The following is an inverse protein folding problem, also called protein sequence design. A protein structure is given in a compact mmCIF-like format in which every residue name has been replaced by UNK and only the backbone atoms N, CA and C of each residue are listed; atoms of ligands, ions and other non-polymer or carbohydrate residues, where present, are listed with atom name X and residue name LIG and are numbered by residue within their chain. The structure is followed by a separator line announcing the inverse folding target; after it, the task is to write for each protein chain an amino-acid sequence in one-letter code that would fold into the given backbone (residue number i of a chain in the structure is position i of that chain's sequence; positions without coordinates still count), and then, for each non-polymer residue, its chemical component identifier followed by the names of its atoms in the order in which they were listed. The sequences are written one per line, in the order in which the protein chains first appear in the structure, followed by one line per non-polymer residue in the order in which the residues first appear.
data_IF_900020911037
#
_entry.id   IF_900020911037
#
_cell.length_a   1.000
_cell.length_b   1.000
_cell.length_c   1.000
_cell.angle_alpha   90.00
_cell.angle_beta   90.00
_cell.angle_gamma   90.00
#
_symmetry.space_group_name_H-M   'P 1'
#
loop_
_entity.id
_entity.type
_entity.pdbx_description
1 polymer ?
#
# COMPACT_ATOMS: atom_id res chain seq x y z
N UNK A 1 -16.76 9.07 -17.97
CA UNK A 1 -16.83 7.61 -17.46
C UNK A 1 -16.02 7.57 -16.56
N UNK A 2 -15.75 7.34 -15.55
CA UNK A 2 -15.31 7.50 -14.33
C UNK A 2 -13.92 5.83 -14.41
N UNK A 3 -12.58 6.23 -14.74
CA UNK A 3 -11.71 5.36 -15.42
C UNK A 3 -10.95 5.28 -13.66
N UNK A 4 -10.73 3.72 -13.91
CA UNK A 4 -10.04 3.16 -12.30
C UNK A 4 -8.69 3.34 -12.80
N UNK A 5 -7.67 4.13 -11.57
CA UNK A 5 -6.41 3.84 -11.98
C UNK A 5 -5.49 2.33 -11.79
N UNK A 6 -4.95 2.35 -12.54
CA UNK A 6 -4.01 0.85 -12.68
C UNK A 6 -3.33 0.71 -11.04
N UNK A 7 -2.70 1.60 -10.78
CA UNK A 7 -2.56 1.14 -9.36
C UNK A 7 -3.08 0.88 -8.07
N UNK A 8 -4.23 1.65 -8.44
CA UNK A 8 -5.61 1.03 -7.37
C UNK A 8 -6.23 -0.64 -7.27
N UNK A 9 -5.95 -0.65 -8.69
CA UNK A 9 -6.14 -1.96 -9.30
C UNK A 9 -5.19 -3.14 -8.91
N UNK A 10 -3.82 -2.72 -8.89
CA UNK A 10 -2.32 -3.55 -8.40
C UNK A 10 -2.55 -3.29 -7.19
N UNK A 11 -2.88 -2.97 -6.21
CA UNK A 11 -3.41 -2.83 -5.42
C UNK A 11 -4.55 -3.62 -4.40
N UNK A 12 -5.69 -3.71 -5.03
CA UNK A 12 -6.71 -4.68 -4.59
C UNK A 12 -6.84 -5.56 -5.16
N UNK A 13 -5.70 -6.25 -6.23
CA UNK A 13 -5.68 -7.56 -6.53
C UNK A 13 -4.40 -8.52 -5.22
N UNK A 14 -3.79 -8.02 -4.80
CA UNK A 14 -2.81 -8.45 -3.98
C UNK A 14 -3.16 -8.21 -2.72
N UNK A 15 -4.49 -7.47 -2.05
CA UNK A 15 -5.07 -7.44 -0.58
C UNK A 15 -6.04 -8.75 -1.04
N UNK A 16 -6.97 -8.77 -1.87
CA UNK A 16 -8.31 -9.53 -2.38
C UNK A 16 -8.06 -10.76 -1.77
N UNK A 17 -9.54 -11.59 -1.15
CA UNK A 17 -9.51 -12.70 0.00
C UNK A 17 -10.02 -13.38 -1.50
N UNK A 18 -10.35 -14.46 -1.62
CA UNK A 18 -10.04 -15.94 -2.78
C UNK A 18 -11.72 -15.20 -2.71
N UNK A 19 -12.75 -15.47 -1.91
CA UNK A 19 -14.28 -15.63 -2.18
C UNK A 19 -14.48 -14.25 -3.13
N UNK A 20 -14.19 -13.14 -2.35
CA UNK A 20 -14.01 -11.78 -3.66
C UNK A 20 -13.76 -11.82 -4.97
N UNK A 21 -12.57 -12.32 -5.05
CA UNK A 21 -11.83 -12.54 -6.43
C UNK A 21 -12.57 -13.70 -7.12
N UNK A 22 -13.02 -14.39 -6.61
CA UNK A 22 -13.94 -15.36 -7.46
C UNK A 22 -15.29 -14.42 -7.86
N UNK A 23 -15.63 -13.49 -6.88
CA UNK A 23 -17.52 -12.70 -7.02
C UNK A 23 -16.76 -11.85 -8.18
N UNK A 24 -15.58 -11.54 -8.19
CA UNK A 24 -14.65 -10.25 -8.97
C UNK A 24 -14.97 -11.24 -10.75
N UNK A 25 -14.05 -12.27 -10.83
CA UNK A 25 -13.89 -12.73 -11.51
C UNK A 25 -15.33 -13.17 -12.56
N UNK A 26 -16.28 -13.57 -11.83
CA UNK A 26 -17.43 -13.81 -12.16
C UNK A 26 -18.12 -12.40 -12.70
N UNK A 27 -18.08 -11.45 -12.50
CA UNK A 27 -18.89 -10.62 -13.08
C UNK A 27 -17.79 -9.60 -14.56
N UNK A 28 -16.45 -9.74 -14.03
CA UNK A 28 -15.75 -9.21 -14.84
C UNK A 28 -15.67 -10.06 -16.12
N UNK A 29 -15.58 -11.42 -16.32
CA UNK A 29 -15.45 -12.24 -17.23
C UNK A 29 -17.00 -12.03 -18.01
N UNK A 30 -17.72 -12.43 -16.95
CA UNK A 30 -19.23 -12.53 -18.19
C UNK A 30 -19.57 -10.76 -18.88
N UNK A 31 -19.01 -9.65 -17.83
CA UNK A 31 -18.80 -8.52 -18.98
C UNK A 31 -18.28 -8.47 -20.61
N UNK A 32 -16.84 -9.64 -20.26
CA UNK A 32 -15.71 -9.36 -21.65
C UNK A 32 -16.29 -10.68 -22.03
N UNK A 33 -17.53 -11.85 -21.70
CA UNK A 33 -17.50 -13.01 -22.40
C UNK A 33 -18.91 -13.35 -23.11
N UNK A 34 -19.77 -12.38 -22.67
CA UNK A 34 -21.13 -12.30 -22.59
C UNK A 34 -22.13 -13.26 -22.22
N UNK A 35 -23.15 -13.58 -23.25
CA UNK A 35 -24.40 -14.65 -22.86
C UNK A 35 -24.06 -16.20 -22.62
N UNK A 36 -22.76 -16.61 -22.78
CA UNK A 36 -22.52 -17.86 -22.92
C UNK A 36 -21.83 -18.20 -21.48
N UNK A 37 -21.32 -17.18 -20.64
CA UNK A 37 -20.67 -17.14 -18.95
C UNK A 37 -21.46 -17.52 -17.94
N UNK A 38 -21.56 -18.80 -17.76
CA UNK A 38 -22.26 -19.33 -16.43
C UNK A 38 -21.70 -19.56 -15.21
N UNK A 39 -21.62 -18.48 -14.42
CA UNK A 39 -21.07 -18.97 -13.13
C UNK A 39 -21.57 -20.19 -12.12
N UNK A 40 -21.04 -20.69 -11.74
CA UNK A 40 -20.88 -21.93 -10.49
C UNK A 40 -21.54 -20.79 -9.15
N UNK A 41 -22.57 -21.62 -8.75
CA UNK A 41 -23.06 -21.05 -7.35
C UNK A 41 -22.91 -21.89 -6.54
N UNK A 42 -22.35 -22.07 -5.40
CA UNK A 42 -22.37 -22.69 -3.93
C UNK A 42 -22.40 -24.33 -3.73
N UNK A 43 -21.67 -24.83 -3.05
CA UNK A 43 -21.29 -25.66 -2.48
C UNK A 43 -20.97 -27.11 -3.34
N UNK A 44 -19.68 -27.65 -3.38
CA UNK A 44 -19.15 -29.00 -4.15
C UNK A 44 -19.25 -29.25 -5.01
N UNK A 45 -18.62 -28.51 -5.97
CA UNK A 45 -18.58 -28.43 -7.71
C UNK A 45 -17.59 -28.92 -8.41
N UNK A 46 -16.69 -29.97 -7.98
CA UNK A 46 -15.61 -30.28 -8.25
C UNK A 46 -14.37 -29.46 -9.05
N UNK A 47 -13.85 -28.35 -8.70
CA UNK A 47 -12.85 -27.67 -8.89
C UNK A 47 -12.76 -26.77 -9.86
N UNK A 48 -13.92 -26.53 -10.08
CA UNK A 48 -13.98 -24.95 -11.31
C UNK A 48 -15.32 -24.32 -11.04
N UNK A 49 -15.15 -22.93 -11.23
CA UNK A 49 -15.95 -21.76 -10.82
C UNK A 49 -17.27 -21.45 -11.71
N UNK A 50 -16.59 -21.60 -13.02
CA UNK A 50 -17.52 -21.07 -14.11
C UNK A 50 -17.37 -22.02 -15.15
N UNK A 51 -18.55 -22.13 -16.00
CA UNK A 51 -18.40 -22.73 -17.69
C UNK A 51 -18.98 -21.84 -18.37
N UNK A 52 -18.48 -22.10 -20.11
CA UNK A 52 -19.19 -21.08 -20.66
C UNK A 52 -19.96 -22.22 -21.76
N UNK A 53 -21.11 -22.39 -21.89
CA UNK A 53 -22.04 -23.19 -23.04
C UNK A 53 -21.61 -22.44 -24.05
N UNK A 54 -21.80 -24.24 -24.80
CA UNK A 54 -21.66 -24.06 -26.41
C UNK A 54 -22.75 -23.44 -26.58
N UNK A 55 -23.08 -22.43 -27.59
CA UNK A 55 -24.44 -21.75 -27.87
C UNK A 55 -25.71 -22.88 -28.57
N UNK A 56 -26.54 -21.90 -28.41
CA UNK A 56 -28.32 -22.73 -28.42
C UNK A 56 -28.45 -24.37 -29.12
N UNK A 57 -27.37 -25.04 -29.58
CA UNK A 57 -27.19 -26.23 -30.28
C UNK A 57 -26.48 -27.54 -29.40
N UNK A 58 -25.66 -26.93 -28.16
CA UNK A 58 -25.02 -27.90 -27.64
C UNK A 58 -25.24 -27.88 -26.16
N UNK A 59 -26.53 -27.80 -26.08
CA UNK A 59 -27.34 -27.80 -24.52
C UNK A 59 -26.99 -29.01 -24.18
N UNK A 60 -25.79 -29.41 -23.59
CA UNK A 60 -25.33 -30.50 -22.61
C UNK A 60 -23.64 -30.55 -22.14
N UNK A 61 -22.72 -30.11 -22.67
CA UNK A 61 -21.44 -30.73 -22.76
C UNK A 61 -20.63 -29.47 -22.56
N UNK A 62 -20.74 -28.81 -21.22
CA UNK A 62 -19.62 -27.53 -20.68
C UNK A 62 -18.26 -28.34 -21.07
N UNK A 63 -17.35 -27.81 -22.08
CA UNK A 63 -15.98 -28.36 -22.47
C UNK A 63 -15.04 -27.33 -22.15
N UNK A 64 -15.29 -25.99 -22.08
CA UNK A 64 -14.73 -25.04 -21.33
C UNK A 64 -14.84 -24.53 -19.79
N UNK A 65 -13.92 -24.79 -18.97
CA UNK A 65 -14.10 -24.37 -17.22
C UNK A 65 -12.87 -23.01 -17.44
N UNK A 66 -13.44 -22.60 -16.28
CA UNK A 66 -12.90 -21.28 -15.65
C UNK A 66 -12.94 -21.90 -14.12
N UNK A 67 -11.56 -21.36 -13.68
CA UNK A 67 -11.13 -21.42 -12.35
C UNK A 67 -10.28 -20.08 -12.20
N UNK A 68 -10.97 -18.88 -11.00
CA UNK A 68 -10.22 -18.03 -10.19
C UNK A 68 -9.23 -18.20 -9.43
N UNK A 69 -8.25 -17.96 -9.07
CA UNK A 69 -7.77 -17.94 -7.43
C UNK A 69 -6.77 -16.97 -7.16
N UNK A 70 -6.84 -16.81 -5.51
CA UNK A 70 -5.26 -16.16 -5.41
C UNK A 70 -4.31 -16.96 -4.95
N UNK A 71 -4.29 -17.96 -5.31
CA UNK A 71 -3.19 -18.79 -5.00
C UNK A 71 -1.44 -18.45 -5.70
N UNK A 72 -0.90 -18.56 -4.69
CA UNK A 72 0.74 -18.19 -5.39
C UNK A 72 1.47 -19.21 -5.95
N UNK A 73 0.65 -20.56 -6.30
CA UNK A 73 1.61 -21.60 -7.40
C UNK A 73 0.66 -21.66 -8.23
N UNK A 74 0.03 -20.98 -9.35
CA UNK A 74 -0.97 -21.27 -10.35
C UNK A 74 -0.56 -22.46 -11.08
N UNK A 75 0.37 -23.16 -11.04
CA UNK A 75 0.52 -25.09 -12.05
C UNK A 75 0.24 -25.70 -11.22
N UNK A 76 0.27 -25.70 -9.55
CA UNK A 76 0.16 -26.87 -8.79
C UNK A 76 -1.60 -26.76 -8.39
N UNK A 77 -2.59 -25.11 -8.21
CA UNK A 77 -4.05 -25.37 -8.59
C UNK A 77 -4.40 -25.67 -9.76
N UNK A 78 -3.98 -25.26 -11.01
CA UNK A 78 -4.35 -25.80 -12.37
C UNK A 78 -4.61 -27.42 -12.33
N UNK A 79 -3.39 -28.42 -12.13
CA UNK A 79 -3.16 -29.37 -11.76
C UNK A 79 -4.38 -30.42 -11.32
N UNK A 80 -4.71 -29.37 -9.81
CA UNK A 80 -5.55 -30.22 -8.68
C UNK A 80 -7.34 -29.73 -9.48
N UNK A 81 -7.23 -28.55 -10.29
CA UNK A 81 -8.80 -28.09 -10.79
C UNK A 81 -8.90 -29.42 -11.76
N UNK A 82 -7.94 -29.79 -12.77
CA UNK A 82 -8.19 -30.70 -13.57
C UNK A 82 -8.16 -32.07 -13.55
N UNK A 83 -7.96 -32.91 -11.71
CA UNK A 83 -7.84 -33.66 -11.52
C UNK A 83 -9.22 -34.06 -11.31
N UNK A 84 -9.58 -32.34 -10.18
CA UNK A 84 -11.25 -33.30 -9.60
C UNK A 84 -11.94 -32.50 -10.82
N UNK A 85 -11.67 -32.15 -11.62
CA UNK A 85 -13.27 -32.15 -12.72
C UNK A 85 -12.82 -33.26 -13.28
N UNK A 86 -12.17 -34.30 -13.32
CA UNK A 86 -11.84 -35.55 -13.79
C UNK A 86 -12.42 -36.83 -13.11
N UNK A 87 -12.41 -36.73 -11.70
CA UNK A 87 -13.04 -37.16 -10.67
C UNK A 87 -14.13 -36.99 -10.29
N UNK A 88 -14.96 -35.78 -10.59
CA UNK A 88 -16.24 -35.47 -11.02
C UNK A 88 -16.85 -36.12 -12.56
N UNK A 89 -16.19 -36.56 -13.33
CA UNK A 89 -16.33 -37.34 -14.42
C UNK A 89 -16.74 -36.20 -15.94
N UNK A 90 -16.07 -35.05 -15.64
CA UNK A 90 -16.17 -34.24 -16.75
C UNK A 90 -15.16 -34.41 -17.30
N UNK A 91 -15.10 -33.75 -18.89
CA UNK A 91 -14.17 -34.08 -20.05
C UNK A 91 -13.49 -32.71 -20.28
N UNK A 92 -13.18 -32.08 -19.71
CA UNK A 92 -12.48 -30.46 -19.84
C UNK A 92 -11.86 -30.20 -21.28
N UNK A 93 -12.04 -29.57 -22.24
CA UNK A 93 -11.53 -29.62 -23.42
C UNK A 93 -10.35 -28.00 -23.17
N UNK A 94 -11.01 -27.61 -22.56
CA UNK A 94 -10.28 -25.69 -21.98
C UNK A 94 -10.38 -25.48 -20.85
N UNK A 95 -9.58 -25.00 -20.02
CA UNK A 95 -9.54 -24.40 -19.28
C UNK A 95 -8.95 -22.97 -18.89
N UNK A 96 -9.84 -21.65 -18.71
CA UNK A 96 -9.45 -20.84 -18.51
C UNK A 96 -9.00 -20.53 -17.12
N UNK A 97 -7.75 -20.13 -16.37
CA UNK A 97 -7.12 -19.89 -15.08
C UNK A 97 -6.99 -18.29 -15.31
N UNK A 98 -7.83 -17.88 -13.97
CA UNK A 98 -7.54 -16.48 -13.51
C UNK A 98 -6.98 -16.61 -12.42
N UNK A 99 -5.87 -15.23 -12.57
CA UNK A 99 -5.23 -15.15 -11.03
C UNK A 99 -4.69 -13.94 -10.70
N UNK A 100 -5.10 -12.99 -9.76
CA UNK A 100 -4.12 -11.96 -9.15
C UNK A 100 -2.83 -11.75 -9.23
N UNK A 101 -2.09 -12.70 -9.06
CA UNK A 101 -0.82 -13.37 -9.24
C UNK A 101 -0.08 -12.64 -10.96
N UNK A 102 1.25 -12.40 -10.61
CA UNK A 102 1.74 -12.07 -12.05
C UNK A 102 2.42 -13.30 -13.00
N UNK A 103 2.10 -14.12 -13.89
CA UNK A 103 2.91 -15.03 -14.03
C UNK A 103 4.10 -14.69 -14.92
N UNK A 104 5.50 -14.69 -15.56
CA UNK A 104 6.38 -14.81 -15.83
C UNK A 104 6.69 -14.82 -17.76
N UNK A 105 6.44 -16.33 -17.01
CA UNK A 105 6.30 -17.04 -18.75
C UNK A 105 4.65 -17.25 -18.85
N UNK A 106 3.87 -16.64 -19.29
CA UNK A 106 2.68 -17.46 -19.24
C UNK A 106 2.56 -18.49 -21.10
N UNK A 107 3.35 -18.02 -21.61
CA UNK A 107 2.84 -18.59 -23.34
C UNK A 107 3.66 -20.18 -22.43
N UNK A 108 5.36 -20.42 -22.14
CA UNK A 108 5.57 -21.22 -21.88
C UNK A 108 4.89 -22.20 -20.40
N UNK A 109 3.92 -21.78 -20.10
CA UNK A 109 2.93 -22.22 -18.90
C UNK A 109 2.37 -22.46 -19.51
N UNK A 110 1.35 -22.00 -20.43
CA UNK A 110 0.48 -22.97 -21.08
C UNK A 110 0.71 -24.36 -21.88
N UNK A 111 1.47 -24.26 -22.66
CA UNK A 111 1.61 -24.91 -23.68
C UNK A 111 2.42 -25.94 -22.92
N UNK A 112 3.36 -25.96 -21.75
CA UNK A 112 3.97 -27.06 -20.68
C UNK A 112 2.33 -27.83 -20.25
N UNK A 113 1.87 -26.80 -19.44
CA UNK A 113 0.61 -27.65 -18.72
C UNK A 113 -0.72 -27.91 -20.02
N UNK A 114 -0.66 -27.37 -21.03
CA UNK A 114 -1.30 -27.91 -21.85
C UNK A 114 -1.19 -29.37 -22.58
N UNK A 115 -0.01 -29.91 -22.89
CA UNK A 115 0.57 -31.19 -23.13
C UNK A 115 0.78 -31.88 -21.94
N UNK A 116 1.31 -31.31 -20.55
CA UNK A 116 0.75 -32.24 -19.60
C UNK A 116 -0.40 -32.87 -19.20
N UNK A 117 -1.34 -32.04 -19.06
CA UNK A 117 -2.88 -32.75 -18.74
C UNK A 117 -3.79 -32.85 -20.20
N UNK A 118 -3.22 -32.94 -21.32
CA UNK A 118 -4.13 -33.20 -22.79
C UNK A 118 -5.27 -32.34 -23.06
N UNK A 119 -5.22 -30.51 -22.69
CA UNK A 119 -6.20 -30.33 -23.01
C UNK A 119 -5.62 -28.66 -22.71
N UNK A 120 -6.73 -27.67 -23.38
CA UNK A 120 -5.74 -26.17 -23.58
C UNK A 120 -5.72 -25.35 -22.19
N UNK A 121 -4.86 -24.68 -21.77
CA UNK A 121 -4.75 -23.94 -20.88
C UNK A 121 -4.59 -22.95 -21.60
N UNK A 122 -5.41 -21.72 -20.83
CA UNK A 122 -5.29 -20.36 -20.62
C UNK A 122 -5.02 -19.65 -19.48
N UNK A 123 -3.74 -19.07 -19.04
CA UNK A 123 -3.82 -17.95 -18.09
C UNK A 123 -3.80 -16.78 -18.26
N UNK A 124 -5.19 -16.44 -17.57
CA UNK A 124 -4.95 -15.13 -17.12
C UNK A 124 -4.33 -14.26 -15.52
N UNK A 125 -3.46 -13.39 -16.28
CA UNK A 125 -2.71 -13.30 -14.87
C UNK A 125 -3.45 -11.63 -14.48
N UNK A 126 -2.41 -10.99 -13.52
CA UNK A 126 -2.90 -9.44 -12.86
C UNK A 126 -2.47 -8.49 -14.18
N UNK A 127 -1.45 -8.83 -15.05
CA UNK A 127 -1.51 -7.99 -16.44
C UNK A 127 -2.74 -7.84 -17.38
N UNK A 128 -3.42 -9.25 -17.47
CA UNK A 128 -4.65 -9.11 -18.34
C UNK A 128 -6.17 -8.25 -17.44
N UNK A 129 -6.11 -8.65 -16.23
CA UNK A 129 -7.18 -8.10 -15.86
C UNK A 129 -7.11 -6.36 -15.81
N UNK A 130 -5.86 -6.04 -15.45
CA UNK A 130 -5.20 -4.43 -15.44
C UNK A 130 -5.48 -3.85 -17.09
N UNK A 131 -5.30 -4.50 -17.91
CA UNK A 131 -5.46 -4.08 -19.21
C UNK A 131 -6.87 -3.73 -19.89
N UNK A 132 -8.06 -4.66 -19.55
CA UNK A 132 -9.45 -5.24 -19.75
C UNK A 132 -10.02 -4.32 -18.48
N UNK A 133 -9.51 -3.49 -17.08
CA UNK A 133 -10.50 -3.24 -16.16
C UNK A 133 -11.49 -2.09 -16.43
N UNK A 134 -10.67 -1.23 -17.55
CA UNK A 134 -11.82 0.12 -18.27
C UNK A 134 -12.38 -0.06 -19.89
N UNK A 135 -12.78 -1.15 -19.90
CA UNK A 135 -12.67 -1.75 -21.14
C UNK A 135 -14.50 -1.35 -21.33
N UNK A 136 -15.28 -1.65 -20.60
CA UNK A 136 -16.50 -1.45 -20.25
C UNK A 136 -17.34 -0.78 -18.98
N UNK A 137 -18.09 -0.27 -18.67
CA UNK A 137 -18.90 0.36 -17.46
C UNK A 137 -19.30 -1.39 -16.47
N UNK A 138 -19.40 -2.41 -17.13
CA UNK A 138 -19.79 -3.50 -16.59
C UNK A 138 -18.43 -3.99 -15.96
N UNK A 139 -16.96 -4.09 -16.46
CA UNK A 139 -15.77 -4.22 -15.50
C UNK A 139 -15.21 -3.32 -14.94
N UNK A 140 -15.73 -2.09 -14.81
CA UNK A 140 -15.60 -0.78 -13.94
C UNK A 140 -16.34 -0.90 -12.49
N UNK A 141 -18.06 -1.46 -12.99
CA UNK A 141 -18.90 -1.97 -11.88
C UNK A 141 -18.18 -2.92 -10.84
N UNK A 142 -17.91 -3.99 -11.90
CA UNK A 142 -17.65 -5.33 -11.30
C UNK A 142 -16.08 -4.72 -9.84
N UNK A 143 -15.37 -3.97 -10.35
CA UNK A 143 -13.96 -3.52 -9.50
C UNK A 143 -14.67 -2.86 -8.17
N UNK A 144 -15.57 -1.58 -8.67
CA UNK A 144 -15.82 -1.14 -7.62
C UNK A 144 -16.95 -1.95 -6.38
N UNK A 145 -17.42 -3.03 -7.29
CA UNK A 145 -18.24 -4.13 -5.97
C UNK A 145 -16.83 -4.58 -5.36
N UNK A 146 -16.40 -5.83 -5.60
CA UNK A 146 -15.44 -6.98 -5.60
C UNK A 146 -13.94 -6.31 -4.57
N UNK A 147 -13.51 -5.92 -5.30
CA UNK A 147 -12.46 -4.81 -5.06
C UNK A 147 -12.11 -3.99 -4.55
N UNK A 148 -12.63 -2.57 -4.92
CA UNK A 148 -12.61 -1.27 -4.12
C UNK A 148 -12.99 -1.46 -2.56
N UNK A 149 -13.64 -2.02 -1.77
CA UNK A 149 -13.72 -2.51 -0.67
C UNK A 149 -12.50 -2.67 0.04
N UNK A 150 -11.49 -3.25 -0.35
CA UNK A 150 -10.34 -3.57 0.14
C UNK A 150 -9.39 -2.98 0.15
N UNK A 151 -9.33 -1.83 -0.62
CA UNK A 151 -9.03 0.00 -0.66
C UNK A 151 -9.52 0.85 0.32
N UNK A 152 -10.56 0.50 1.43
CA UNK A 152 -11.06 1.86 2.16
C UNK A 152 -10.07 2.01 2.99
N UNK A 153 -9.40 1.79 3.21
CA UNK A 153 -8.16 2.46 4.44
C UNK A 153 -7.12 3.04 3.70
N UNK A 154 -6.91 3.41 2.29
CA UNK A 154 -6.49 4.73 1.45
C UNK A 154 -7.01 5.48 1.25
N UNK A 155 -8.73 5.82 2.03
CA UNK A 155 -9.40 6.93 2.14
C UNK A 155 -9.34 7.66 3.19
N UNK A 156 -8.41 6.99 4.31
CA UNK A 156 -7.84 7.36 5.54
C UNK A 156 -6.45 8.40 5.26
N UNK A 157 -7.00 9.52 6.12
CA UNK A 157 -5.82 10.33 6.25
C UNK A 157 -4.46 9.49 6.31
N UNK A 158 -3.47 9.48 5.90
CA UNK A 158 -1.99 8.77 6.34
C UNK A 158 -2.52 7.38 6.14
N UNK A 159 -3.63 6.48 5.73
CA UNK A 159 -3.60 4.98 5.72
C UNK A 159 -2.68 4.52 5.02
N UNK A 160 -1.83 5.04 4.49
CA UNK A 160 -0.58 3.94 4.13
C UNK A 160 0.09 3.56 4.85
N UNK A 161 0.47 2.36 4.57
CA UNK A 161 1.51 0.94 5.70
C UNK A 161 2.70 1.29 5.55
N UNK A 162 3.36 2.60 4.65
CA UNK A 162 4.73 2.59 5.16
C UNK A 162 5.83 2.86 6.76
N UNK A 163 4.37 3.09 7.34
CA UNK A 163 5.46 2.60 8.91
C UNK A 163 4.31 1.62 9.35
N UNK A 164 4.37 0.68 9.10
CA UNK A 164 3.92 -0.97 9.73
C UNK A 164 3.56 -0.56 11.22
N UNK A 165 4.58 -0.52 12.11
CA UNK A 165 4.80 -0.48 13.10
C UNK A 165 4.98 0.87 14.25
N UNK A 166 4.00 1.56 15.08
CA UNK A 166 4.80 2.49 16.21
C UNK A 166 3.96 2.64 17.44
N UNK A 167 4.10 1.93 18.41
CA UNK A 167 3.56 1.66 19.54
C UNK A 167 2.88 2.73 20.73
N UNK A 168 3.65 4.12 20.24
CA UNK A 168 3.27 4.99 21.29
C UNK A 168 3.00 6.03 20.53
N UNK A 169 2.78 6.59 19.32
CA UNK A 169 2.15 8.10 18.87
C UNK A 169 1.28 8.33 18.50
N UNK A 170 0.41 9.13 19.14
CA UNK A 170 -0.81 9.30 19.21
C UNK A 170 -1.62 9.38 17.47
N UNK A 171 -1.04 9.61 16.14
CA UNK A 171 -1.42 9.61 14.86
C UNK A 171 0.02 9.40 14.26
N UNK A 172 -0.31 7.93 14.10
CA UNK A 172 1.31 7.57 12.93
C UNK A 172 0.39 7.65 11.53
N UNK A 173 -1.26 8.25 11.67
CA UNK A 173 -1.61 8.98 10.26
C UNK A 173 -1.31 10.05 9.84
N UNK A 174 -1.15 11.18 11.10
CA UNK A 174 -0.86 12.25 11.15
C UNK A 174 0.40 12.61 10.39
N UNK A 175 1.08 11.71 11.17
CA UNK A 175 2.81 11.97 10.27
C UNK A 175 3.41 11.75 9.44
N UNK A 176 2.28 10.27 8.90
CA UNK A 176 2.41 10.15 7.59
C UNK A 176 2.01 11.34 6.43
N UNK A 177 0.90 11.94 6.73
CA UNK A 177 0.16 13.31 6.07
C UNK A 177 0.88 14.74 6.74
N UNK A 178 2.07 14.60 7.16
CA UNK A 178 2.22 15.91 7.69
C UNK A 178 3.64 15.56 6.31
N UNK A 179 4.50 14.26 6.77
CA UNK A 179 5.40 13.92 5.49
C UNK A 179 5.02 14.33 3.78
N UNK A 180 3.57 13.48 3.48
CA UNK A 180 3.55 13.20 2.47
C UNK A 180 3.09 15.20 2.25
N UNK A 181 2.04 16.15 2.79
CA UNK A 181 2.21 17.58 2.81
C UNK A 181 3.16 18.49 2.95
N UNK A 182 4.40 18.10 3.43
CA UNK A 182 5.47 18.78 2.96
C UNK A 182 6.19 18.28 2.12
N UNK A 183 6.40 17.41 1.56
CA UNK A 183 6.83 17.09 0.37
C UNK A 183 6.19 17.60 -1.10
N UNK A 184 5.07 17.25 -0.93
CA UNK A 184 4.33 18.44 -2.33
C UNK A 184 4.40 20.02 -2.17
N UNK A 185 4.76 20.61 -1.01
CA UNK A 185 5.20 21.88 -0.64
C UNK A 185 6.12 22.18 -1.15
N UNK A 186 7.43 21.64 -1.52
CA UNK A 186 8.67 21.50 -1.73
C UNK A 186 9.01 23.01 -2.79
N UNK A 187 9.94 24.44 -1.76
CA UNK A 187 10.29 25.18 -2.76
C UNK A 187 8.86 26.43 -2.06
N UNK A 188 8.41 26.26 -1.62
CA UNK A 188 7.48 26.95 -0.15
C UNK A 188 8.12 27.83 1.06
N UNK A 189 8.15 28.69 1.03
CA UNK A 189 9.08 29.74 2.70
C UNK A 189 8.03 29.26 3.48
N UNK A 190 6.93 29.23 4.39
CA UNK A 190 6.12 28.87 4.86
C UNK A 190 5.27 27.88 5.70
N UNK A 191 6.74 27.18 6.14
CA UNK A 191 6.41 25.59 6.63
C UNK A 191 5.68 25.63 7.96
N UNK A 192 5.68 26.90 8.81
CA UNK A 192 4.40 26.74 9.91
C UNK A 192 3.20 26.77 9.50
N UNK A 193 2.58 27.81 8.75
CA UNK A 193 1.46 28.16 8.06
C UNK A 193 0.97 26.37 7.07
N UNK A 194 1.87 25.72 6.55
CA UNK A 194 1.78 24.18 6.02
C UNK A 194 1.76 23.25 6.98
N UNK A 195 2.65 23.16 8.09
CA UNK A 195 2.02 21.96 8.75
C UNK A 195 0.61 22.25 9.73
N UNK A 196 0.39 23.76 9.68
CA UNK A 196 -1.22 24.30 10.52
C UNK A 196 -2.19 23.76 9.61
N UNK A 197 -1.91 23.85 8.52
CA UNK A 197 -3.03 23.36 7.58
C UNK A 197 -3.11 22.06 7.69
N UNK A 198 -2.33 21.46 7.21
CA UNK A 198 -2.14 19.71 7.23
C UNK A 198 -2.82 19.32 8.39
N UNK A 199 -2.48 20.04 10.09
CA UNK A 199 -3.34 19.58 11.00
C UNK A 199 -4.45 19.36 11.12
N UNK A 200 -5.01 20.75 10.42
CA UNK A 200 -6.24 21.42 10.17
C UNK A 200 -6.88 20.89 9.48
N UNK A 201 -6.68 19.96 8.17
CA UNK A 201 -7.15 18.86 7.22
C UNK A 201 -7.12 17.13 7.98
N UNK A 202 -5.84 16.77 8.12
CA UNK A 202 -5.79 15.65 9.35
C UNK A 202 -6.98 15.59 10.34
N UNK A 203 -7.24 16.93 10.94
CA UNK A 203 -8.27 16.59 12.39
C UNK A 203 -9.86 16.43 11.30
N UNK A 204 -9.86 16.82 10.35
CA UNK A 204 -11.27 16.82 9.93
C UNK A 204 -11.31 15.52 8.84
N UNK A 205 -10.28 14.52 8.96
CA UNK A 205 -10.55 12.98 8.67
C UNK A 205 -12.02 12.50 8.87
N UNK A 206 -12.71 11.76 8.24
CA UNK A 206 -13.84 11.27 8.12
C UNK A 206 -15.13 12.07 8.28
N UNK A 207 -14.58 13.32 8.08
CA UNK A 207 -16.10 14.50 7.54
C UNK A 207 -16.51 13.87 6.12
N UNK A 208 -17.60 13.98 6.00
CA UNK A 208 -18.09 13.61 4.57
C UNK A 208 -19.47 15.11 4.54
N UNK A 209 -19.73 16.04 3.64
CA UNK A 209 -20.86 16.75 3.21
C UNK A 209 -21.59 15.87 2.85
N UNK A 210 -21.82 15.10 2.30
CA UNK A 210 -22.93 14.08 1.75
C UNK A 210 -23.90 13.39 2.48
N UNK A 211 -22.95 12.82 3.91
CA UNK A 211 -23.60 12.14 4.72
C UNK A 211 -23.44 12.93 6.20
N UNK A 212 -23.85 14.05 6.00
CA UNK A 212 -24.42 15.27 6.49
C UNK A 212 -23.12 15.51 8.01
N UNK A 213 -21.69 15.01 8.01
CA UNK A 213 -20.80 14.42 8.81
C UNK A 213 -19.55 15.90 8.65
N UNK A 214 -19.75 16.66 9.71
CA UNK A 214 -19.27 17.59 9.90
C UNK A 214 -18.57 17.96 11.24
N UNK A 215 -17.46 18.80 11.27
CA UNK A 215 -16.90 18.91 12.15
C UNK A 215 -16.71 20.73 12.58
N UNK A 216 -16.93 21.35 14.25
CA UNK A 216 -16.50 22.65 14.47
C UNK A 216 -15.22 23.06 14.61
N UNK A 217 -15.24 24.44 15.21
CA UNK A 217 -13.50 24.57 15.43
C UNK A 217 -13.13 24.13 16.20
N UNK A 218 -13.99 23.86 17.16
CA UNK A 218 -13.24 23.57 18.88
C UNK A 218 -12.95 22.08 19.08
N UNK A 219 -13.68 21.04 18.03
CA UNK A 219 -13.19 20.17 17.50
C UNK A 219 -12.20 19.80 17.15
N UNK A 220 -12.06 20.59 15.63
CA UNK A 220 -10.82 20.34 15.34
C UNK A 220 -9.72 20.40 16.13
N UNK A 221 -9.67 21.89 17.13
CA UNK A 221 -8.64 21.99 18.01
C UNK A 221 -8.26 21.00 19.07
N UNK A 222 -9.48 20.69 19.60
CA UNK A 222 -9.29 19.34 20.79
C UNK A 222 -8.42 17.74 19.87
N UNK A 223 -8.68 17.94 18.38
CA UNK A 223 -8.34 16.35 18.24
C UNK A 223 -6.80 16.75 18.27
N UNK A 224 -6.27 18.19 17.84
CA UNK A 224 -5.02 18.12 17.37
C UNK A 224 -4.16 18.46 18.94
N UNK A 225 -5.14 19.04 19.71
CA UNK A 225 -4.07 19.47 20.84
C UNK A 225 -4.26 18.04 21.48
N UNK A 226 -5.11 16.76 21.21
CA UNK A 226 -4.79 15.45 21.88
C UNK A 226 -3.68 14.70 20.99
N UNK A 227 -3.88 14.73 20.13
CA UNK A 227 -2.76 14.04 18.92
C UNK A 227 -1.63 14.98 19.40
N UNK A 228 -1.18 15.94 19.39
CA UNK A 228 0.02 16.57 19.47
C UNK A 228 0.26 17.90 20.83
N UNK A 229 0.16 17.33 21.87
CA UNK A 229 0.19 18.76 22.88
C UNK A 229 1.08 19.69 22.71
N UNK A 230 2.09 19.21 22.24
CA UNK A 230 3.03 20.47 21.71
C UNK A 230 2.60 21.62 20.94
N UNK A 231 1.71 21.19 19.95
CA UNK A 231 1.17 22.16 18.47
C UNK A 231 0.23 23.04 19.44
N UNK A 232 -0.30 22.92 20.93
CA UNK A 232 -1.23 24.18 21.22
C UNK A 232 -0.41 25.33 21.21
N UNK A 233 0.95 25.51 21.66
CA UNK A 233 1.27 26.96 21.55
C UNK A 233 1.65 27.23 20.28
N UNK A 234 1.47 27.12 19.26
CA UNK A 234 1.38 27.49 17.74
C UNK A 234 0.41 27.84 17.11
N UNK A 235 -0.40 26.76 17.19
CA UNK A 235 -1.49 26.61 16.54
C UNK A 235 -3.36 27.87 17.23
N UNK A 236 -2.95 28.28 18.42
CA UNK A 236 -3.74 28.80 18.71
C UNK A 236 -3.72 30.44 18.29
N UNK A 237 -3.07 30.85 17.62
CA UNK A 237 -2.78 32.34 16.80
C UNK A 237 -2.88 31.77 15.98
N UNK A 238 -2.74 30.79 15.29
CA UNK A 238 -3.01 30.80 13.79
C UNK A 238 -4.03 30.14 12.72
N UNK A 239 -4.57 29.41 13.65
CA UNK A 239 -5.27 28.42 13.20
C UNK A 239 -6.39 29.29 12.28
N UNK A 240 -7.38 30.76 13.07
CA UNK A 240 -8.07 31.21 12.25
C UNK A 240 -8.06 31.37 11.18
N UNK A 241 -6.57 32.32 11.37
CA UNK A 241 -6.81 32.98 9.56
C UNK A 241 -6.37 31.66 8.64
N UNK A 242 -5.90 30.48 9.03
CA UNK A 242 -5.87 29.42 8.24
C UNK A 242 -7.19 28.71 7.18
N UNK A 243 -7.76 28.93 9.00
CA UNK A 243 -9.28 27.92 8.18
C UNK A 243 -10.03 28.80 7.23
N UNK A 244 -9.82 30.24 7.57
CA UNK A 244 -10.24 31.40 6.14
C UNK A 244 -9.52 31.13 4.99
N UNK A 245 -8.12 31.31 5.26
CA UNK A 245 -7.36 30.63 4.15
C UNK A 245 -7.94 29.82 3.20
N UNK A 246 -7.88 28.44 4.14
CA UNK A 246 -7.91 26.66 3.82
C UNK A 246 -9.56 26.81 2.87
N UNK A 247 -10.71 27.64 2.85
CA UNK A 247 -11.65 27.93 2.64
C UNK A 247 -12.14 28.88 1.69
N UNK A 248 -11.06 29.64 1.28
CA UNK A 248 -11.10 30.63 0.28
C UNK A 248 -10.80 29.69 -1.23
N UNK A 249 -11.45 30.20 -2.32
CA UNK A 249 -10.98 29.33 -3.36
C UNK A 249 -9.65 29.83 -3.87
N UNK A 250 -8.95 30.59 -3.12
CA UNK A 250 -7.82 31.34 -3.63
C UNK A 250 -6.27 30.63 -2.52
N UNK A 251 -6.75 29.59 -1.80
CA UNK A 251 -5.63 28.96 -1.21
C UNK A 251 -4.53 28.44 -2.14
N UNK A 252 -3.32 28.91 -1.30
CA UNK A 252 -1.86 28.11 -1.91
C UNK A 252 -2.00 27.40 -1.71
N UNK A 253 -2.44 26.52 -0.42
CA UNK A 253 -1.90 25.27 -0.69
C UNK A 253 -2.31 23.86 -1.45
N UNK A 254 -3.23 24.34 -2.44
CA UNK A 254 -3.70 23.55 -3.36
C UNK A 254 -5.13 22.50 -2.70
N UNK A 255 -5.51 22.50 -1.45
CA UNK A 255 -6.53 21.69 -0.62
C UNK A 255 -7.66 22.51 -0.24
N UNK A 256 -8.58 22.42 -0.67
CA UNK A 256 -9.88 23.32 0.02
C UNK A 256 -10.37 22.52 1.66
N UNK A 257 -11.10 23.38 2.05
CA UNK A 257 -12.36 23.17 3.62
C UNK A 257 -14.03 23.84 2.37
N UNK A 258 -14.41 22.98 3.08
CA UNK A 258 -16.07 23.03 2.85
C UNK A 258 -15.91 24.29 4.60
N UNK A 259 -16.37 25.64 4.31
CA UNK A 259 -16.91 26.31 5.29
C UNK A 259 -18.62 26.22 5.42
N UNK A 260 -19.45 25.86 6.60
CA UNK A 260 -20.93 25.68 6.62
C UNK A 260 -21.13 26.72 7.26
N UNK A 261 -20.87 28.34 7.10
CA UNK A 261 -21.34 29.45 7.54
C UNK A 261 -22.74 29.65 8.60
N UNK A 262 -23.69 28.72 8.28
CA UNK A 262 -25.03 28.76 8.70
C UNK A 262 -24.92 28.27 10.32
N UNK A 263 -23.91 27.04 10.41
CA UNK A 263 -23.74 25.77 11.42
C UNK A 263 -22.15 26.21 11.73
N UNK A 264 -21.21 27.07 11.74
CA UNK A 264 -19.94 27.41 11.68
C UNK A 264 -19.33 26.12 11.80
N UNK A 265 -19.59 25.56 10.77
CA UNK A 265 -19.00 23.53 10.97
C UNK A 265 -18.21 23.62 9.63
N UNK A 266 -17.03 22.76 9.11
CA UNK A 266 -16.54 22.20 8.52
C UNK A 266 -15.97 21.24 8.04
N UNK A 267 -16.23 20.53 6.87
CA UNK A 267 -15.76 19.19 6.06
C UNK A 267 -14.13 19.73 4.95
N UNK A 268 -14.29 18.43 4.63
CA UNK A 268 -13.28 17.89 3.27
C UNK A 268 -14.03 17.73 2.29
N UNK A 269 -14.16 18.35 1.33
CA UNK A 269 -15.05 18.23 -0.28
C UNK A 269 -14.65 16.84 -1.00
N UNK A 270 -15.40 16.20 -1.53
CA UNK A 270 -14.82 15.47 -2.28
C UNK A 270 -13.57 15.54 -3.14
N UNK A 271 -12.95 16.82 -3.55
CA UNK A 271 -11.54 16.53 -4.20
C UNK A 271 -10.47 16.62 -3.44
N UNK A 272 -10.50 16.89 -2.18
CA UNK A 272 -9.83 16.69 -1.46
C UNK A 272 -9.48 15.66 -1.34
N UNK A 273 -10.49 14.88 -0.37
CA UNK A 273 -10.62 13.56 -0.14
C UNK A 273 -9.57 12.25 -1.41
N UNK A 274 -10.12 12.87 -3.17
CA UNK A 274 -9.74 11.95 -4.09
C UNK A 274 -8.02 12.02 -4.12
N UNK A 275 -7.60 13.83 -3.62
CA UNK A 275 -6.15 14.28 -3.62
C UNK A 275 -5.64 13.01 -2.29
N UNK A 276 -5.95 13.04 -1.14
CA UNK A 276 -5.08 12.40 -0.29
C UNK A 276 -5.39 10.75 -0.54
N UNK A 277 -6.53 10.22 -1.18
CA UNK A 277 -6.68 8.40 -1.69
C UNK A 277 -5.20 8.46 -2.41
N UNK A 278 -5.01 9.22 -3.73
CA UNK A 278 -4.07 9.39 -4.58
C UNK A 278 -2.67 9.17 -4.14
N UNK A 279 -2.67 10.02 -2.84
CA UNK A 279 -1.10 10.27 -2.39
C UNK A 279 -0.95 9.26 -1.63
N UNK A 280 -1.93 8.47 -0.90
CA UNK A 280 -2.18 7.19 -0.02
C UNK A 280 -1.47 5.87 -1.40
N UNK A 281 -2.24 5.76 -2.57
CA UNK A 281 -1.91 4.93 -3.36
C UNK A 281 -0.83 5.06 -3.97
N UNK A 282 0.19 6.27 -4.37
CA UNK A 282 1.44 6.38 -4.14
C UNK A 282 2.29 5.97 -3.46
N UNK A 283 2.12 6.09 -2.10
CA UNK A 283 2.81 5.52 -1.30
C UNK A 283 2.92 3.83 -1.12
N UNK A 284 1.63 3.60 -1.26
CA UNK A 284 1.48 2.16 -1.12
C UNK A 284 2.54 1.43 -2.43
N UNK A 285 2.35 1.90 -3.55
CA UNK A 285 2.79 1.37 -4.78
C UNK A 285 3.99 1.44 -4.97
N UNK A 286 4.68 2.60 -4.40
CA UNK A 286 6.27 2.43 -3.76
C UNK A 286 6.59 1.58 -2.98
N UNK A 287 5.97 1.37 -1.99
CA UNK A 287 6.30 0.34 -1.24
C UNK A 287 6.13 -1.63 -1.23
N UNK A 288 5.50 -1.38 -2.45
CA UNK A 288 5.38 -2.91 -3.60
C UNK A 288 6.22 -2.62 -4.29
N UNK A 289 6.64 -1.58 -4.97
CA UNK A 289 8.31 -1.81 -5.38
C UNK A 289 9.19 -2.02 -4.90
N UNK A 290 9.25 -1.66 -3.93
CA UNK A 290 10.62 -2.14 -3.20
C UNK A 290 10.47 -3.43 -2.42
N UNK A 291 9.31 -3.98 -2.21
CA UNK A 291 9.17 -5.47 -2.50
C UNK A 291 9.54 -6.19 -3.45
N UNK A 292 9.07 -5.69 -4.43
CA UNK A 292 9.44 -6.56 -5.54
C UNK A 292 10.79 -6.58 -6.14
N UNK A 293 11.30 -5.70 -5.57
CA UNK A 293 13.16 -5.33 -5.75
C UNK A 293 13.73 -6.11 -4.58
N UNK A 294 13.32 -6.04 -3.45
CA UNK A 294 13.81 -6.90 -1.82
C UNK A 294 13.60 -8.53 -2.61
N UNK A 295 12.69 -8.94 -3.29
CA UNK A 295 11.92 -10.43 -4.04
C UNK A 295 13.36 -10.60 -5.12
N UNK A 296 13.23 -9.47 -5.89
CA UNK A 296 14.29 -10.39 -6.69
C UNK A 296 15.37 -10.14 -6.46
N UNK A 297 16.49 -9.71 -5.51
CA UNK A 297 17.42 -9.91 -4.51
C UNK A 297 17.63 -11.04 -3.74
N UNK A 298 16.36 -11.09 -3.31
CA UNK A 298 16.52 -12.71 -2.49
C UNK A 298 16.60 -14.19 -3.50
N UNK A 299 15.79 -13.88 -4.53
CA UNK A 299 15.88 -14.93 -5.57
C UNK A 299 17.55 -15.03 -6.07
N UNK A 300 18.08 -14.32 -5.90
CA UNK A 300 19.90 -13.86 -6.42
C UNK A 300 20.65 -14.69 -5.52
N UNK A 301 20.11 -14.70 -4.25
CA UNK A 301 21.02 -15.27 -3.00
C UNK A 301 20.30 -16.52 -2.59
N UNK A 302 19.11 -16.86 -2.75
CA UNK A 302 18.74 -18.38 -2.74
C UNK A 302 18.28 -19.18 -3.93
N UNK A 303 18.25 -20.35 -3.23
CA UNK A 303 18.14 -21.58 -4.33
C UNK A 303 16.06 -22.10 -4.40
N UNK A 304 15.71 -21.61 -5.95
CA UNK A 304 14.92 -21.92 -6.58
C UNK A 304 13.53 -22.42 -6.10
N UNK A 305 13.75 -23.25 -5.46
CA UNK A 305 13.12 -24.13 -4.43
C UNK A 305 12.51 -24.17 -2.69
N UNK A 306 12.65 -22.46 -2.86
CA UNK A 306 12.56 -22.15 -1.09
C UNK A 306 10.84 -21.46 -0.92
N UNK A 307 10.54 -21.88 0.15
CA UNK A 307 9.12 -21.63 0.03
C UNK A 307 8.99 -19.87 -0.39
N UNK A 308 7.27 -19.60 -0.91
CA UNK A 308 7.63 -17.87 -0.73
C UNK A 308 7.04 -17.47 0.25
N UNK A 309 6.44 -18.70 1.12
CA UNK A 309 6.31 -17.33 3.03
C UNK A 309 7.77 -17.05 3.68
N UNK A 310 8.55 -17.66 3.04
CA UNK A 310 10.12 -17.33 3.07
C UNK A 310 10.67 -16.10 2.70
N UNK A 311 10.42 -15.59 1.52
CA UNK A 311 10.80 -14.61 1.02
C UNK A 311 9.91 -13.43 1.64
N UNK A 312 8.76 -13.93 2.00
CA UNK A 312 7.66 -12.78 2.51
C UNK A 312 8.04 -12.41 3.91
N UNK A 313 8.52 -13.31 4.26
CA UNK A 313 9.45 -12.99 5.95
C UNK A 313 10.23 -12.03 5.75
N UNK A 314 11.50 -12.55 4.70
CA UNK A 314 13.11 -11.45 4.67
C UNK A 314 12.09 -10.03 3.92
N UNK A 315 11.26 -9.86 3.38
CA UNK A 315 11.04 -8.58 2.95
C UNK A 315 10.24 -7.89 3.54
N UNK A 316 9.25 -7.95 4.60
CA UNK A 316 9.06 -8.34 5.97
C UNK A 316 10.08 -7.80 7.04
N UNK A 317 11.30 -8.28 7.04
CA UNK A 317 12.11 -8.03 7.75
C UNK A 317 12.93 -6.99 7.17
N UNK A 318 13.12 -6.83 6.11
CA UNK A 318 13.84 -5.88 5.42
C UNK A 318 13.31 -4.08 5.77
N UNK A 319 11.72 -4.17 5.66
CA UNK A 319 10.79 -3.25 5.62
C UNK A 319 11.02 -2.64 6.93
N UNK A 320 11.03 -3.62 7.97
CA UNK A 320 10.81 -3.43 9.54
C UNK A 320 12.06 -3.11 10.11
N UNK A 321 13.19 -3.77 9.37
CA UNK A 321 14.81 -3.23 9.88
C UNK A 321 14.88 -1.54 9.09
N UNK A 322 14.47 -1.84 8.26
CA UNK A 322 14.68 0.14 7.66
C UNK A 322 13.94 1.37 9.07
N UNK A 323 12.65 0.53 9.02
CA UNK A 323 11.46 1.45 9.91
C UNK A 323 12.21 1.40 11.11
N UNK A 324 12.63 0.57 11.92
CA UNK A 324 13.27 0.77 13.03
C UNK A 324 14.62 1.77 13.48
N UNK A 325 15.60 1.50 11.89
CA UNK A 325 16.59 1.89 12.07
C UNK A 325 16.86 3.54 11.81
N UNK A 326 15.44 4.29 10.82
CA UNK A 326 14.98 5.39 10.62
C UNK A 326 14.26 5.87 11.96
N UNK A 327 13.68 4.89 12.92
CA UNK A 327 12.77 5.21 13.94
C UNK A 327 14.42 5.75 15.09
N UNK A 328 15.15 5.28 15.53
CA UNK A 328 16.26 5.18 16.13
C UNK A 328 17.33 6.82 15.69
N UNK A 329 17.69 6.81 14.12
CA UNK A 329 17.73 7.84 14.08
C UNK A 329 17.30 8.91 13.59
N UNK A 330 15.84 9.28 13.73
CA UNK A 330 14.95 10.78 14.53
C UNK A 330 14.93 10.70 15.50
N UNK A 331 14.85 10.18 16.29
CA UNK A 331 14.98 10.18 18.01
C UNK A 331 16.42 10.78 18.06
N UNK A 332 17.81 10.28 17.76
CA UNK A 332 18.80 10.67 17.88
C UNK A 332 19.05 12.60 17.75
N UNK A 333 17.85 13.00 16.05
CA UNK A 333 18.09 14.33 15.71
C UNK A 333 17.43 14.85 16.83
N UNK A 334 16.54 14.12 17.28
CA UNK A 334 15.45 15.11 18.20
C UNK A 334 16.12 15.60 19.33
N UNK A 335 16.83 14.25 19.81
CA UNK A 335 17.72 14.53 21.69
C UNK A 335 18.83 15.38 21.20
N UNK A 336 19.81 15.58 19.99
CA UNK A 336 20.56 16.35 19.73
C UNK A 336 20.17 18.09 19.42
N UNK A 337 18.67 18.32 18.92
CA UNK A 337 17.71 19.37 19.40
C UNK A 337 17.34 19.82 20.68
N UNK A 338 17.32 18.64 21.42
CA UNK A 338 16.66 18.77 22.80
C UNK A 338 18.26 19.51 23.92
N UNK A 339 18.61 19.18 23.50
CA UNK A 339 20.48 19.61 23.92
C UNK A 339 20.81 17.99 25.20
N UNK A 340 19.58 17.51 24.68
CA UNK A 340 19.67 16.39 25.68
C UNK A 340 20.42 15.15 25.45
N UNK A 341 22.54 15.53 25.49
CA UNK A 341 22.91 13.80 25.33
C UNK A 341 22.25 12.55 26.17
N UNK A 342 21.59 11.78 25.71
CA UNK A 342 21.39 10.52 26.52
C UNK A 342 22.68 10.00 27.09
N UNK A 343 22.95 9.61 28.13
CA UNK A 343 24.38 8.97 28.72
C UNK A 343 24.59 7.80 28.11
N UNK A 344 23.68 6.95 28.01
CA UNK A 344 23.37 5.84 27.10
C UNK A 344 23.41 5.07 25.94
N UNK A 345 23.75 6.63 24.71
CA UNK A 345 23.11 6.58 23.44
C UNK A 345 24.00 5.45 22.65
N UNK A 346 23.42 4.52 22.11
CA UNK A 346 24.09 3.63 21.20
C UNK A 346 23.81 3.44 19.50
N UNK A 347 25.26 3.94 18.92
CA UNK A 347 24.77 4.06 17.56
C UNK A 347 23.89 2.68 17.28
N UNK A 348 22.71 2.92 16.37
CA UNK A 348 22.00 2.08 15.56
C UNK A 348 22.93 1.16 15.24
N UNK A 349 23.01 -0.24 15.30
CA UNK A 349 23.99 -1.27 14.74
C UNK A 349 22.41 -2.20 13.70
N UNK A 350 22.94 -1.72 12.43
CA UNK A 350 21.84 -2.68 11.45
C UNK A 350 21.45 -4.07 11.73
N UNK A 351 22.53 -4.99 12.24
CA UNK A 351 22.24 -6.23 12.84
C UNK A 351 21.17 -6.34 14.07
N UNK A 352 21.18 -5.01 14.85
CA UNK A 352 20.11 -5.78 15.98
C UNK A 352 19.25 -4.90 15.41
N UNK A 353 19.15 -4.23 14.72
CA UNK A 353 17.73 -3.64 14.10
C UNK A 353 17.28 -4.97 13.19
N UNK A 354 17.84 -5.78 12.38
CA UNK A 354 17.28 -6.91 11.93
C UNK A 354 16.81 -7.98 13.09
N UNK A 355 17.65 -8.15 14.45
CA UNK A 355 17.11 -9.15 15.25
C UNK A 355 15.99 -8.65 15.68
N UNK A 356 16.00 -7.27 16.29
CA UNK A 356 14.44 -6.54 16.52
C UNK A 356 13.19 -6.75 15.90
N UNK A 357 13.56 -6.35 14.76
CA UNK A 357 12.36 -6.63 13.27
C UNK A 357 12.50 -8.22 13.41
N UNK A 358 12.65 -8.99 13.49
CA UNK A 358 12.56 -10.91 13.83
C UNK A 358 11.84 -10.92 14.66
N UNK A 359 11.84 -10.36 15.69
CA UNK A 359 11.38 -10.62 17.13
C UNK A 359 9.78 -9.85 17.12
N UNK A 360 10.10 -8.70 16.49
CA UNK A 360 8.48 -8.19 16.07
C UNK A 360 7.78 -8.95 15.60
N UNK A 361 8.47 -9.47 14.19
CA UNK A 361 7.71 -10.35 13.02
C UNK A 361 7.53 -11.91 13.81
N UNK A 362 7.63 -12.22 14.93
CA UNK A 362 7.87 -13.74 15.25
C UNK A 362 8.48 -14.62 14.65
N UNK A 363 9.87 -14.20 13.87
CA UNK A 363 10.22 -15.67 13.33
C UNK A 363 10.67 -16.74 13.72
N UNK A 364 10.93 -18.05 13.74
CA UNK A 364 10.73 -19.37 14.37
C UNK A 364 12.16 -19.52 14.31
N UNK A 365 12.72 -19.78 15.44
CA UNK A 365 13.89 -20.07 15.83
C UNK A 365 14.72 -21.07 14.73
N UNK A 366 13.94 -21.75 14.24
CA UNK A 366 13.96 -22.79 13.22
C UNK A 366 14.79 -22.35 11.65
N UNK A 367 14.67 -21.01 12.04
CA UNK A 367 14.64 -20.01 10.65
C UNK A 367 15.08 -18.83 10.37
N UNK A 368 15.16 -18.26 11.99
CA UNK A 368 15.95 -17.30 12.15
C UNK A 368 17.55 -16.61 11.74
N UNK A 369 17.86 -17.63 11.65
CA UNK A 369 19.29 -17.29 10.91
C UNK A 369 19.55 -17.10 9.42
N UNK A 370 19.24 -17.85 9.14
CA UNK A 370 18.96 -17.81 7.33
C UNK A 370 18.12 -16.55 6.88
N UNK A 371 16.92 -16.00 7.96
CA UNK A 371 16.00 -14.73 7.69
C UNK A 371 17.41 -13.54 7.59
N UNK A 372 18.08 -13.75 9.02
CA UNK A 372 18.79 -12.63 9.58
C UNK A 372 20.48 -12.54 7.99
N UNK A 373 20.30 -13.71 7.79
CA UNK A 373 21.77 -13.27 6.74
C UNK A 373 21.23 -13.30 5.78
N UNK A 374 20.41 -13.51 4.88
CA UNK A 374 19.58 -13.02 3.29
C UNK A 374 19.43 -11.32 3.65
N UNK A 375 18.53 -10.93 4.86
CA UNK A 375 18.16 -9.65 5.15
C UNK A 375 19.08 -8.58 4.97
N UNK A 376 20.12 -9.32 5.44
CA UNK A 376 21.59 -8.15 5.85
C UNK A 376 22.44 -8.16 4.56
N UNK A 377 22.09 -9.22 3.81
CA UNK A 377 22.76 -9.04 2.40
C UNK A 377 21.60 -8.35 1.14
N UNK A 378 20.47 -8.03 1.54
CA UNK A 378 19.73 -7.53 0.73
C UNK A 378 19.81 -5.89 0.98
N UNK A 379 19.76 -5.67 2.47
CA UNK A 379 19.68 -4.43 2.68
C UNK A 379 21.11 -3.54 3.01
N UNK A 380 21.95 -4.58 3.00
CA UNK A 380 23.72 -4.26 2.10
C UNK A 380 23.60 -3.50 0.76
N UNK A 381 22.42 -4.52 -0.28
CA UNK A 381 22.61 -3.95 -1.72
C UNK A 381 21.86 -2.41 -1.48
N UNK A 382 20.50 -2.98 -0.82
CA UNK A 382 19.72 -1.11 -0.51
C UNK A 382 20.48 -0.14 -0.27
N UNK A 383 21.47 -0.23 0.58
CA UNK A 383 22.05 0.95 0.84
C UNK A 383 23.41 1.25 0.08
N UNK A 384 24.07 0.48 -0.08
CA UNK A 384 25.25 0.90 -1.02
C UNK A 384 24.88 0.95 -2.77
N UNK A 385 24.17 -0.20 -3.25
CA UNK A 385 23.46 -0.05 -4.93
C UNK A 385 21.83 -0.28 -4.80
N UNK A 386 22.00 1.43 -4.31
CA UNK A 386 19.98 1.23 -4.42
C UNK A 386 19.47 1.72 -5.62
N UNK A 387 18.69 1.44 -5.78
CA UNK A 387 18.16 1.56 -7.29
C UNK A 387 17.18 3.23 -7.20
N UNK A 388 16.62 3.33 -8.20
CA UNK A 388 15.55 5.04 -7.74
C UNK A 388 14.58 4.77 -6.80
N UNK A 389 13.86 4.05 -6.96
CA UNK A 389 12.47 3.73 -6.33
C UNK A 389 12.79 3.50 -4.44
N UNK A 390 13.84 2.27 -4.21
CA UNK A 390 14.23 2.20 -3.28
C UNK A 390 15.39 3.71 -2.39
N UNK A 391 15.98 4.22 -3.09
CA UNK A 391 16.07 5.79 -2.50
C UNK A 391 15.07 6.68 -2.52
N UNK A 392 13.57 6.94 -3.22
CA UNK A 392 12.37 7.55 -2.69
C UNK A 392 11.97 7.22 -1.58
N UNK A 393 12.19 5.80 -1.62
CA UNK A 393 10.98 5.21 -0.14
C UNK A 393 12.82 5.34 0.88
N UNK A 394 13.39 5.14 0.95
CA UNK A 394 14.32 5.71 1.94
C UNK A 394 14.03 6.90 2.35
N UNK A 395 14.15 8.06 1.51
CA UNK A 395 13.97 9.34 1.76
C UNK A 395 12.79 9.50 2.28
N UNK A 396 11.70 9.08 1.73
CA UNK A 396 10.48 9.17 2.58
C UNK A 396 10.06 8.98 4.37
N UNK A 397 10.73 7.68 4.34
CA UNK A 397 10.94 7.39 5.23
C UNK A 397 11.71 8.25 6.76
N UNK A 398 12.96 8.42 6.19
CA UNK A 398 13.89 9.09 6.63
C UNK A 398 13.23 10.86 7.43
N UNK A 399 12.78 11.43 6.14
CA UNK A 399 12.01 12.56 6.66
C UNK A 399 10.68 12.41 7.77
N UNK A 400 9.84 11.34 7.43
CA UNK A 400 8.60 10.96 8.04
C UNK A 400 9.17 10.57 9.14
N UNK A 401 10.00 9.89 9.83
CA UNK A 401 10.65 9.65 11.43
C UNK A 401 11.23 11.15 11.61
N UNK A 402 11.66 11.43 11.08
CA UNK A 402 12.88 12.93 11.61
C UNK A 402 11.68 13.49 12.25
N UNK A 403 10.71 14.21 11.24
CA UNK A 403 9.46 14.87 11.23
C UNK A 403 8.67 14.38 12.47
N UNK A 404 8.92 13.10 12.72
CA UNK A 404 7.86 12.69 13.94
C UNK A 404 8.05 12.94 15.31
N UNK A 405 9.69 12.84 15.08
CA UNK A 405 10.67 12.86 16.63
C UNK A 405 11.12 14.41 16.75
N UNK A 406 10.68 15.10 15.89
CA UNK A 406 10.83 16.89 16.22
C UNK A 406 10.07 17.36 16.26
N UNK A 407 8.37 16.90 15.94
CA UNK A 407 7.19 17.72 16.62
C UNK A 407 6.88 17.04 17.74
N UNK A 408 7.26 15.39 18.56
CA UNK A 408 7.57 15.22 19.42
C UNK A 408 7.66 15.84 20.77
N UNK A 409 9.27 16.28 20.28
CA UNK A 409 10.44 16.91 21.38
C UNK A 409 9.57 18.36 21.50
N UNK A 410 9.81 19.39 20.80
CA UNK A 410 10.18 20.69 20.53
C UNK A 410 9.48 21.12 19.13
N UNK A 411 8.27 21.99 19.60
CA UNK A 411 7.40 23.02 18.64
C UNK A 411 8.47 24.29 17.78
N UNK A 412 9.57 24.07 18.49
CA UNK A 412 10.36 25.70 18.17
C UNK A 412 11.47 25.39 16.85
N UNK A 413 11.43 23.76 17.02
CA UNK A 413 12.17 23.26 15.53
C UNK A 413 11.52 23.25 14.70
N UNK A 414 9.91 23.32 14.14
CA UNK A 414 9.59 23.91 12.92
C UNK A 414 10.23 24.94 12.11
N UNK A 415 10.96 26.12 12.85
CA UNK A 415 11.36 27.38 13.06
C UNK A 415 12.45 26.87 12.02
N UNK A 416 13.41 25.80 12.90
CA UNK A 416 14.91 25.33 12.14
C UNK A 416 14.68 24.42 10.82
N UNK A 417 13.34 24.05 10.41
CA UNK A 417 13.39 23.24 9.20
C UNK A 417 13.27 23.97 8.16
N UNK A 418 12.73 25.44 7.92
CA UNK A 418 13.40 26.41 7.22
C UNK A 418 14.33 26.95 6.31
N UNK A 419 15.40 26.43 7.42
CA UNK A 419 16.98 26.33 7.04
C UNK A 419 17.11 24.67 6.65
N UNK A 420 17.04 23.68 6.92
CA UNK A 420 17.25 22.64 6.52
C UNK A 420 16.63 22.25 5.51
N UNK A 421 15.33 22.16 5.11
CA UNK A 421 15.12 21.85 3.99
C UNK A 421 15.96 22.02 2.53
N UNK A 422 17.08 22.89 2.84
CA UNK A 422 17.79 23.18 1.49
C UNK A 422 19.41 22.58 1.36
N UNK A 423 19.75 21.88 2.74
CA UNK A 423 20.91 20.82 2.66
C UNK A 423 21.14 19.68 3.15
N UNK A 424 19.85 18.81 2.35
CA UNK A 424 20.21 17.14 2.92
C UNK A 424 20.92 16.53 2.02
N UNK A 425 21.77 16.60 1.92
CA UNK A 425 22.91 15.51 1.52
C UNK A 425 23.33 14.34 2.27
N UNK A 426 22.65 13.03 2.04
CA UNK A 426 23.26 11.67 2.66
C UNK A 426 24.64 11.90 2.54
N UNK A 427 25.34 11.91 3.69
CA UNK A 427 26.45 11.47 3.71
C UNK A 427 27.59 10.34 3.54
N UNK A 428 27.77 10.12 2.25
CA UNK A 428 28.24 8.62 1.86
C UNK A 428 29.92 8.87 3.05
N UNK A 429 29.81 7.63 4.19
CA UNK A 429 30.85 7.19 4.52
C UNK A 429 31.26 6.57 4.07
N UNK A 430 32.62 6.74 2.71
CA UNK A 430 32.81 5.56 1.73
C UNK A 430 34.11 5.56 2.16
N UNK A 431 35.16 4.21 2.51
CA UNK A 431 35.97 4.24 3.09
C UNK A 431 37.23 5.03 2.35
N UNK A 432 38.06 5.67 3.08
CA UNK A 432 39.24 5.96 2.72
C UNK A 432 40.56 5.14 2.11
N UNK A 433 40.35 5.39 0.75
CA UNK A 433 41.82 4.69 0.24
C UNK A 433 42.94 5.63 0.24
#
# INVERSE_FOLDING_TARGET
METISYPLVEMALQRVDGASFEKFCHAFFAALTGENFVPLGGVHDGGADAFTEGGVFDAGHADHFWQASVEKTPRSKIRKTVSRLREFGRTPAQLTYCTSVVVQDIDGEEDLLGAELSLRVRIRDQKYILSHINDSPQTVQAFNSYLAPQLAFLRDIGGTTLLSHTPDLPARSLCVFLGQEIERRRGDTQLLEAVTDSLILWAMEGTDPDKGIFVTRDEIREKIEAALPAARHFIRGVMDHRLKALSSKQGTSGREVRWHKKEDKFCLPYETRLLVEQENVEDESLKTQVSDIFKMRVSGFTIPDEPDALMELVVGTCHRTLEITFEKQGLEVAYYFAEEEPEDYVTPSISENVDSAMEALSVGSDKRQLVKETSMKVLRSTFYESTEEERVYLSKLSRTYTLIFVLKNEPKIVEYFRTMSRDFFIYRCGPNY
#
